data_IF_739296481208
#
_entry.id   IF_739296481208
#
_cell.length_a   1.000
_cell.length_b   1.000
_cell.length_c   1.000
_cell.angle_alpha   90.00
_cell.angle_beta   90.00
_cell.angle_gamma   90.00
#
_symmetry.space_group_name_H-M   'P 1'
#
loop_
_entity.id
_entity.type
_entity.pdbx_description
1 polymer ?
#
# COMPACT_ATOMS: atom_id res chain seq x y z
N UNK A 1 48.32 -14.04 32.33
CA UNK A 1 48.91 -12.96 33.24
C UNK A 1 49.97 -12.13 32.18
N UNK A 2 49.21 -11.37 31.10
CA UNK A 2 50.03 -10.19 30.51
C UNK A 2 48.86 -8.92 31.08
N UNK A 3 49.57 -7.66 31.09
CA UNK A 3 48.27 -6.40 31.55
C UNK A 3 47.95 -5.81 30.54
N UNK A 4 47.05 -5.33 30.39
CA UNK A 4 46.12 -4.84 29.32
C UNK A 4 46.41 -2.93 30.02
N UNK A 5 46.82 -1.77 29.65
CA UNK A 5 46.21 -0.51 30.04
C UNK A 5 45.16 0.23 29.48
N UNK A 6 44.27 -0.01 30.76
CA UNK A 6 43.13 0.91 30.87
C UNK A 6 43.31 2.44 30.19
N UNK A 7 43.08 3.33 28.98
CA UNK A 7 42.53 4.95 28.47
C UNK A 7 41.53 4.93 28.82
N UNK A 8 41.53 5.31 29.79
CA UNK A 8 40.36 6.47 30.03
C UNK A 8 40.79 7.81 29.29
N UNK A 9 39.55 8.60 28.58
CA UNK A 9 39.75 9.62 28.41
C UNK A 9 38.35 10.37 28.86
N UNK A 10 38.61 11.31 29.39
CA UNK A 10 37.33 12.26 29.69
C UNK A 10 36.80 13.90 28.84
N UNK A 11 35.45 13.58 29.00
CA UNK A 11 34.69 14.54 28.26
C UNK A 11 35.20 16.19 28.29
N UNK A 12 34.38 16.62 27.09
CA UNK A 12 34.73 18.06 26.47
C UNK A 12 33.08 18.41 26.18
N UNK A 13 32.40 18.88 26.98
CA UNK A 13 30.91 19.51 26.46
C UNK A 13 31.24 21.14 26.10
N UNK A 14 30.53 21.41 25.11
CA UNK A 14 30.57 22.89 24.46
C UNK A 14 29.33 23.27 23.97
N UNK A 15 28.38 23.92 24.97
CA UNK A 15 27.21 24.44 24.85
C UNK A 15 27.75 25.92 24.48
N UNK A 16 26.74 26.23 23.39
CA UNK A 16 26.69 28.13 22.83
C UNK A 16 25.76 28.58 22.53
N UNK A 17 24.31 28.96 23.42
CA UNK A 17 23.51 29.63 22.94
C UNK A 17 23.81 31.41 23.05
N UNK A 18 23.13 31.91 21.29
CA UNK A 18 23.48 32.97 21.25
C UNK A 18 21.94 33.36 21.08
N UNK A 19 21.50 34.20 21.83
CA UNK A 19 20.31 34.59 21.75
C UNK A 19 20.19 36.40 21.29
N UNK A 20 19.63 36.64 20.74
CA UNK A 20 19.74 38.32 20.63
C UNK A 20 18.58 39.03 19.99
N UNK A 21 17.74 39.82 20.77
CA UNK A 21 16.64 40.16 20.83
C UNK A 21 16.88 41.85 20.60
N UNK A 22 16.19 42.81 19.50
CA UNK A 22 16.43 44.14 19.40
C UNK A 22 15.12 44.54 18.62
N UNK A 23 14.10 45.32 19.33
CA UNK A 23 13.07 45.56 19.40
C UNK A 23 13.46 46.87 19.28
N UNK A 24 12.69 47.70 18.12
CA UNK A 24 12.40 49.07 18.23
C UNK A 24 11.10 49.77 17.94
N UNK A 25 10.68 50.60 19.00
CA UNK A 25 9.39 51.50 18.62
C UNK A 25 9.72 52.69 18.26
N UNK A 26 8.00 53.50 18.15
CA UNK A 26 7.44 54.66 17.79
C UNK A 26 8.05 55.45 16.39
N UNK A 27 7.06 55.98 15.57
CA UNK A 27 5.84 56.83 15.78
C UNK A 27 6.29 58.50 15.07
N UNK A 28 5.81 58.85 14.49
CA UNK A 28 4.27 59.61 14.31
C UNK A 28 3.54 60.30 12.96
N UNK A 29 2.44 59.68 12.58
CA UNK A 29 1.35 60.75 12.28
C UNK A 29 1.24 61.53 10.65
N UNK A 30 0.28 61.28 10.58
CA UNK A 30 -0.63 62.06 9.42
C UNK A 30 -0.25 62.24 7.94
N UNK A 31 -1.11 62.54 6.78
CA UNK A 31 -2.12 61.92 6.86
C UNK A 31 -3.19 62.37 5.28
N UNK A 32 -3.96 61.89 5.40
CA UNK A 32 -4.94 62.33 3.93
C UNK A 32 -4.96 61.10 2.51
N UNK A 33 -6.19 60.19 2.29
CA UNK A 33 -6.98 61.01 1.61
C UNK A 33 -7.87 59.64 1.66
N UNK A 34 -9.68 59.44 1.64
CA UNK A 34 -10.46 58.84 1.72
C UNK A 34 -12.05 58.83 0.80
N UNK A 35 -12.06 58.10 0.12
CA UNK A 35 -13.21 57.88 0.44
C UNK A 35 -13.51 55.59 -0.42
N UNK A 36 -13.73 55.21 0.94
CA UNK A 36 -15.06 54.48 0.80
C UNK A 36 -15.77 53.66 -0.05
N UNK A 37 -16.14 52.39 -0.05
CA UNK A 37 -17.41 52.04 -0.42
C UNK A 37 -16.83 50.58 0.16
N UNK A 38 -17.86 49.08 0.46
CA UNK A 38 -19.26 49.18 1.55
C UNK A 38 -19.21 47.97 2.05
N UNK A 39 -19.25 47.84 3.24
CA UNK A 39 -19.66 46.35 3.70
C UNK A 39 -21.05 45.71 3.29
N UNK A 40 -21.67 44.70 3.08
CA UNK A 40 -22.71 44.29 3.21
C UNK A 40 -22.28 42.72 3.82
N UNK A 41 -23.52 42.07 4.10
CA UNK A 41 -23.27 40.72 5.02
C UNK A 41 -23.90 39.29 3.95
N UNK A 42 -23.34 38.12 5.12
CA UNK A 42 -24.55 37.03 4.56
C UNK A 42 -25.07 37.14 3.39
N UNK A 43 -24.30 35.52 2.78
CA UNK A 43 -24.94 34.68 2.10
C UNK A 43 -24.63 33.10 2.70
N UNK A 44 -25.13 32.30 2.72
CA UNK A 44 -24.74 30.80 2.39
C UNK A 44 -25.49 30.22 1.32
N UNK A 45 -24.51 30.25 0.13
CA UNK A 45 -24.78 29.71 -1.35
C UNK A 45 -24.49 28.38 -1.46
N UNK A 46 -25.36 27.44 -1.78
CA UNK A 46 -25.71 26.49 -2.18
C UNK A 46 -25.40 25.63 -3.53
N UNK A 47 -24.01 25.17 -4.29
CA UNK A 47 -23.86 25.14 -5.93
C UNK A 47 -25.26 24.37 -6.71
N UNK A 48 -25.46 25.23 -7.79
CA UNK A 48 -26.41 25.14 -8.61
C UNK A 48 -26.16 23.52 -9.31
N UNK A 49 -27.32 22.89 -9.40
CA UNK A 49 -27.08 21.69 -10.53
C UNK A 49 -26.63 21.56 -11.35
N UNK A 50 -26.10 20.51 -11.91
CA UNK A 50 -25.53 20.78 -13.37
C UNK A 50 -26.14 19.66 -14.06
N UNK A 51 -26.98 20.53 -15.10
CA UNK A 51 -27.41 19.69 -16.20
C UNK A 51 -26.68 19.19 -17.26
N UNK A 52 -27.45 18.05 -18.13
CA UNK A 52 -26.86 17.16 -18.70
C UNK A 52 -26.02 17.79 -19.89
N UNK A 53 -24.80 17.74 -20.43
CA UNK A 53 -24.74 17.46 -22.06
C UNK A 53 -24.99 16.32 -22.83
N UNK A 54 -26.14 17.46 -23.90
CA UNK A 54 -26.69 16.70 -24.62
C UNK A 54 -26.10 16.60 -25.84
N UNK A 55 -25.49 15.50 -26.58
CA UNK A 55 -24.94 15.46 -27.56
C UNK A 55 -25.73 14.85 -28.59
N UNK A 56 -25.66 15.91 -29.89
CA UNK A 56 -26.33 15.72 -31.22
C UNK A 56 -25.19 15.61 -32.20
N UNK A 57 -25.00 14.17 -33.02
CA UNK A 57 -24.20 14.00 -34.10
C UNK A 57 -24.87 14.56 -35.39
N UNK A 58 -24.04 14.46 -36.30
CA UNK A 58 -23.72 14.57 -37.98
C UNK A 58 -22.98 13.73 -38.73
N UNK A 59 -23.31 13.17 -39.48
CA UNK A 59 -23.91 13.14 -40.99
C UNK A 59 -23.64 11.90 -41.23
N UNK A 60 -24.33 11.10 -42.43
CA UNK A 60 -25.56 11.61 -43.38
C UNK A 60 -26.12 10.47 -43.76
N UNK A 61 -27.75 10.71 -44.28
CA UNK A 61 -28.04 10.36 -45.57
C UNK A 61 -28.04 8.68 -46.55
N UNK A 62 -29.68 8.22 -46.39
CA UNK A 62 -29.71 7.86 -47.36
C UNK A 62 -29.73 5.63 -47.04
N UNK A 63 -30.57 5.01 -47.55
CA UNK A 63 -31.85 4.99 -48.10
C UNK A 63 -32.38 3.13 -47.67
N UNK A 64 -33.80 3.27 -47.82
CA UNK A 64 -34.79 1.87 -47.32
C UNK A 64 -33.85 0.40 -47.62
N UNK A 65 -34.61 -0.25 -46.49
CA UNK A 65 -35.62 -0.86 -46.69
C UNK A 65 -37.25 -1.69 -45.09
N UNK A 66 -38.18 -1.54 -45.86
CA UNK A 66 -39.15 -2.10 -44.70
C UNK A 66 -39.08 -3.49 -44.91
N UNK A 67 -39.62 -3.88 -43.39
CA UNK A 67 -40.01 -5.30 -43.23
C UNK A 67 -41.19 -4.77 -42.09
N UNK A 68 -42.53 -4.78 -41.61
CA UNK A 68 -43.13 -5.26 -40.60
C UNK A 68 -43.21 -6.73 -39.94
N UNK A 69 -43.33 -6.59 -38.46
CA UNK A 69 -43.23 -7.82 -37.71
C UNK A 69 -44.48 -7.23 -36.81
N UNK A 70 -45.84 -8.12 -36.71
CA UNK A 70 -46.92 -7.68 -35.71
C UNK A 70 -46.46 -8.58 -34.36
N UNK A 71 -46.48 -7.96 -33.45
CA UNK A 71 -47.84 -8.46 -32.77
C UNK A 71 -48.20 -9.78 -31.61
N UNK A 72 -48.65 -9.24 -30.40
CA UNK A 72 -49.33 -10.33 -29.40
C UNK A 72 -48.78 -11.88 -28.62
N UNK A 73 -49.12 -11.84 -27.83
CA UNK A 73 -48.39 -12.67 -26.55
C UNK A 73 -48.23 -14.43 -25.87
N UNK A 74 -48.36 -14.60 -24.72
CA UNK A 74 -48.25 -15.71 -24.20
C UNK A 74 -47.23 -16.81 -24.55
N UNK A 75 -47.17 -17.03 -23.45
CA UNK A 75 -47.29 -17.78 -21.84
C UNK A 75 -46.49 -18.29 -20.96
N UNK A 76 -46.94 -18.17 -19.59
CA UNK A 76 -46.01 -19.22 -18.67
C UNK A 76 -46.61 -20.17 -18.55
N UNK A 77 -45.18 -21.51 -17.92
CA UNK A 77 -45.98 -22.26 -16.68
C UNK A 77 -44.87 -22.27 -15.51
N UNK A 78 -45.59 -22.35 -14.49
CA UNK A 78 -45.19 -22.62 -13.16
C UNK A 78 -44.58 -24.27 -13.32
N UNK A 79 -43.63 -24.51 -12.41
CA UNK A 79 -43.14 -25.81 -11.48
C UNK A 79 -42.41 -26.09 -11.03
N UNK A 80 -42.16 -26.10 -9.20
CA UNK A 80 -41.29 -26.77 -8.94
C UNK A 80 -40.16 -26.80 -8.41
N UNK A 81 -39.42 -26.93 -7.26
CA UNK A 81 -38.36 -26.71 -6.15
C UNK A 81 -38.05 -28.27 -6.51
N UNK A 82 -36.61 -28.24 -6.42
CA UNK A 82 -36.07 -29.64 -5.75
C UNK A 82 -35.16 -29.12 -5.66
N UNK A 83 -34.62 -29.05 -3.91
CA UNK A 83 -33.67 -28.52 -3.18
C UNK A 83 -32.37 -29.66 -3.02
N UNK A 84 -31.68 -29.65 -3.32
CA UNK A 84 -30.32 -30.59 -3.45
C UNK A 84 -29.72 -30.00 -2.58
N UNK A 85 -29.79 -30.75 -1.16
CA UNK A 85 -29.00 -30.28 0.23
C UNK A 85 -27.26 -31.62 -0.42
N UNK A 86 -26.58 -30.78 -0.91
CA UNK A 86 -25.79 -31.46 -1.29
C UNK A 86 -24.66 -31.10 0.20
N UNK A 87 -24.48 -31.31 1.26
CA UNK A 87 -23.55 -31.68 2.14
C UNK A 87 -22.42 -32.50 1.48
N UNK A 88 -21.51 -31.66 0.85
CA UNK A 88 -20.47 -31.55 0.05
C UNK A 88 -19.15 -31.45 1.51
N UNK A 89 -18.67 -33.01 1.67
CA UNK A 89 -17.75 -33.22 2.45
C UNK A 89 -16.47 -32.32 1.91
N UNK A 90 -15.59 -30.96 2.87
CA UNK A 90 -15.07 -30.51 2.38
C UNK A 90 -13.95 -30.77 1.10
N UNK A 91 -14.17 -30.41 0.18
CA UNK A 91 -12.61 -30.94 -0.90
C UNK A 91 -11.32 -30.44 -0.02
N UNK A 92 -10.11 -31.55 -0.06
CA UNK A 92 -9.35 -31.26 0.37
C UNK A 92 -8.28 -29.96 -0.01
N UNK A 93 -8.18 -28.91 0.63
CA UNK A 93 -7.70 -27.68 0.08
C UNK A 93 -6.67 -28.10 -0.47
N UNK A 94 -5.64 -27.35 -1.63
CA UNK A 94 -4.99 -27.44 -2.80
C UNK A 94 -3.93 -27.73 -1.78
N UNK A 95 -2.39 -28.29 -2.46
CA UNK A 95 -1.36 -28.82 -1.35
C UNK A 95 -0.89 -27.21 -1.73
N UNK A 96 -0.57 -26.58 -0.59
CA UNK A 96 0.14 -25.18 -0.92
C UNK A 96 1.73 -25.77 -0.07
N UNK A 97 2.32 -25.77 -1.39
CA UNK A 97 3.86 -25.79 -0.99
C UNK A 97 4.27 -24.60 -0.36
N UNK A 98 5.46 -24.86 0.72
CA UNK A 98 6.01 -24.07 1.71
C UNK A 98 7.67 -23.55 0.98
N UNK A 99 8.00 -22.66 0.29
CA UNK A 99 9.15 -22.29 -0.37
C UNK A 99 10.06 -22.00 0.69
N UNK A 100 9.60 -21.34 1.28
CA UNK A 100 10.62 -20.18 2.86
C UNK A 100 9.84 -19.85 4.19
N UNK A 101 10.74 -20.08 5.01
CA UNK A 101 9.96 -19.61 6.40
C UNK A 101 10.91 -19.64 6.90
N UNK A 102 11.16 -18.62 7.56
CA UNK A 102 12.23 -18.39 8.95
C UNK A 102 11.83 -18.49 10.40
N UNK A 103 12.66 -18.31 11.40
CA UNK A 103 12.11 -18.20 12.67
C UNK A 103 11.72 -16.66 13.29
N UNK A 104 11.26 -16.46 13.98
CA UNK A 104 11.11 -15.51 14.88
C UNK A 104 12.31 -14.75 14.77
N UNK A 105 12.48 -13.40 14.56
CA UNK A 105 13.78 -12.61 15.14
C UNK A 105 13.10 -10.92 14.92
N UNK A 106 13.61 -10.27 15.57
CA UNK A 106 13.63 -8.87 15.26
C UNK A 106 14.98 -8.28 14.19
N UNK A 107 16.06 -8.66 14.12
CA UNK A 107 17.26 -8.66 13.53
C UNK A 107 16.70 -8.65 11.59
N UNK A 108 17.39 -7.84 10.93
CA UNK A 108 17.41 -8.48 9.46
C UNK A 108 17.27 -9.74 9.48
N UNK A 109 16.06 -9.88 8.27
CA UNK A 109 16.10 -11.22 7.78
C UNK A 109 16.14 -11.21 6.16
N UNK A 110 16.46 -12.04 5.44
CA UNK A 110 16.37 -12.14 3.71
C UNK A 110 15.90 -13.96 3.57
N UNK A 111 15.53 -14.11 2.45
CA UNK A 111 15.76 -15.00 1.57
C UNK A 111 16.71 -15.42 1.27
N UNK A 112 16.72 -16.55 0.31
CA UNK A 112 17.71 -17.31 -0.29
C UNK A 112 18.16 -16.68 -1.43
N UNK A 113 19.47 -16.22 -1.94
CA UNK A 113 19.94 -15.43 -3.07
C UNK A 113 20.25 -14.10 -2.79
N UNK A 114 19.34 -13.49 -1.72
CA UNK A 114 20.11 -12.09 -1.40
C UNK A 114 21.57 -12.50 -0.90
N UNK A 115 22.11 -10.88 -1.36
CA UNK A 115 21.39 -9.61 -2.02
C UNK A 115 21.64 -9.48 -3.41
N UNK A 116 22.41 -11.04 -4.26
CA UNK A 116 22.65 -10.57 -5.39
C UNK A 116 21.08 -10.82 -6.22
N UNK A 117 19.95 -11.31 -5.90
CA UNK A 117 18.98 -11.05 -6.44
C UNK A 117 18.34 -9.75 -6.94
N UNK A 118 18.86 -8.81 -6.18
CA UNK A 118 18.75 -7.38 -6.62
C UNK A 118 19.16 -6.72 -8.42
N UNK A 119 20.13 -8.18 -8.54
CA UNK A 119 20.55 -7.34 -10.03
C UNK A 119 20.38 -8.82 -10.67
N UNK A 120 20.37 -10.15 -10.49
CA UNK A 120 20.11 -11.43 -10.89
C UNK A 120 18.61 -11.79 -10.32
N UNK A 121 17.51 -11.11 -10.48
CA UNK A 121 16.13 -11.59 -10.44
C UNK A 121 15.77 -12.78 -10.81
N UNK A 122 15.14 -13.63 -10.91
CA UNK A 122 15.20 -15.09 -11.40
C UNK A 122 14.10 -15.24 -12.63
N UNK A 123 14.70 -15.93 -13.47
CA UNK A 123 13.86 -16.40 -14.83
C UNK A 123 12.39 -16.82 -15.38
N UNK A 124 11.50 -16.09 -15.06
CA UNK A 124 10.07 -17.15 -15.09
C UNK A 124 9.40 -15.93 -13.67
N UNK A 125 9.76 -15.40 -12.85
CA UNK A 125 9.15 -14.52 -11.88
C UNK A 125 8.64 -13.54 -12.71
N UNK A 126 7.15 -13.55 -12.42
CA UNK A 126 6.63 -12.39 -13.09
C UNK A 126 5.38 -12.30 -12.09
N UNK A 127 5.88 -11.52 -11.22
CA UNK A 127 4.86 -11.16 -9.72
C UNK A 127 4.06 -10.11 -9.90
N UNK A 128 2.50 -10.25 -9.90
CA UNK A 128 1.58 -8.88 -9.83
C UNK A 128 1.35 -8.57 -8.39
N UNK A 129 1.37 -7.94 -7.51
CA UNK A 129 0.47 -7.74 -6.23
C UNK A 129 -0.78 -7.55 -6.40
N UNK A 130 -1.67 -8.27 -5.95
CA UNK A 130 -3.18 -8.12 -6.35
C UNK A 130 -3.49 -7.77 -4.83
N UNK A 131 -3.38 -8.11 -4.00
CA UNK A 131 -3.68 -8.28 -2.55
C UNK A 131 -2.88 -7.84 -1.85
N UNK A 132 -3.83 -6.89 -0.85
CA UNK A 132 -3.07 -7.42 1.09
C UNK A 132 -3.67 -7.17 1.81
N UNK A 133 -3.66 -8.81 2.69
CA UNK A 133 -5.03 -8.94 3.80
C UNK A 133 -4.14 -8.98 5.23
N UNK A 134 -4.73 -8.72 6.32
CA UNK A 134 -4.68 -8.71 7.43
C UNK A 134 -5.29 -9.21 8.39
N UNK A 135 -4.98 -10.44 9.35
CA UNK A 135 -5.82 -11.24 10.57
C UNK A 135 -4.97 -11.29 11.72
N UNK A 136 -5.86 -11.83 12.23
CA UNK A 136 -5.60 -11.78 14.12
C UNK A 136 -5.49 -13.04 14.05
N UNK A 137 -4.20 -13.42 14.89
CA UNK A 137 -4.15 -14.70 14.97
C UNK A 137 -3.32 -14.95 16.84
N UNK A 138 -3.64 -16.18 17.56
CA UNK A 138 -3.05 -16.60 18.79
C UNK A 138 -1.22 -16.04 18.88
N UNK A 139 -1.01 -15.14 19.53
CA UNK A 139 0.25 -14.80 19.80
C UNK A 139 0.91 -13.71 19.03
N UNK A 140 -0.10 -14.00 17.39
CA UNK A 140 1.01 -13.01 16.19
C UNK A 140 -0.61 -12.29 15.82
N UNK A 141 -0.17 -11.20 15.01
CA UNK A 141 -0.87 -10.75 13.72
C UNK A 141 -0.10 -11.36 12.35
N UNK A 142 -1.06 -10.81 11.19
CA UNK A 142 -0.41 -11.37 9.93
C UNK A 142 -0.48 -10.68 8.71
N UNK A 143 -0.39 -10.62 8.14
CA UNK A 143 0.02 -9.53 7.08
C UNK A 143 0.46 -10.74 5.60
N UNK A 144 -0.67 -11.00 4.76
CA UNK A 144 -0.15 -11.78 3.57
C UNK A 144 -0.18 -10.07 2.37
N UNK A 145 0.95 -10.32 1.68
CA UNK A 145 0.65 -9.82 -0.05
C UNK A 145 0.48 -11.38 -0.70
N UNK A 146 -0.37 -10.82 -1.36
CA UNK A 146 -0.96 -12.00 -2.96
C UNK A 146 -0.33 -11.57 -4.01
N UNK A 147 0.30 -12.34 -4.69
CA UNK A 147 0.63 -11.94 -5.91
C UNK A 147 0.01 -13.14 -6.94
N UNK A 148 0.11 -12.36 -8.29
CA UNK A 148 -0.69 -13.21 -9.36
C UNK A 148 0.96 -13.53 -9.62
N UNK A 149 0.82 -14.18 -10.56
CA UNK A 149 1.85 -15.19 -11.57
C UNK A 149 2.62 -16.01 -11.31
N UNK A 150 3.63 -16.34 -11.74
CA UNK A 150 4.66 -17.68 -11.25
C UNK A 150 6.13 -17.78 -10.66
N UNK A 151 6.22 -18.26 -10.05
CA UNK A 151 7.56 -18.24 -9.24
C UNK A 151 7.53 -17.86 -7.88
N UNK A 152 8.28 -17.40 -7.19
CA UNK A 152 8.55 -17.66 -5.87
C UNK A 152 9.26 -15.28 -5.45
N UNK A 153 8.74 -14.37 -4.89
CA UNK A 153 9.39 -13.51 -4.29
C UNK A 153 10.41 -13.72 -4.00
N UNK A 154 10.99 -12.97 -4.16
CA UNK A 154 13.07 -12.81 -3.58
C UNK A 154 12.50 -11.85 -2.81
N UNK A 155 13.25 -11.90 -1.09
CA UNK A 155 12.90 -10.42 -0.73
C UNK A 155 14.01 -10.72 0.52
N UNK A 156 14.13 -9.34 1.20
CA UNK A 156 14.74 -8.87 2.40
C UNK A 156 14.29 -7.95 3.18
N UNK A 157 14.16 -7.90 4.27
CA UNK A 157 13.49 -7.28 6.02
C UNK A 157 14.31 -6.74 6.30
N UNK A 158 14.10 -5.49 6.91
CA UNK A 158 15.03 -4.99 8.33
C UNK A 158 13.82 -3.62 8.77
N UNK A 159 14.29 -3.56 9.88
CA UNK A 159 13.73 -1.69 10.49
C UNK A 159 14.72 -0.94 10.47
N UNK A 160 13.57 0.12 9.70
CA UNK A 160 14.18 1.65 9.30
C UNK A 160 13.61 2.41 9.53
N UNK A 161 14.65 3.64 9.37
CA UNK A 161 14.13 5.08 10.57
C UNK A 161 13.12 5.89 9.73
N UNK A 162 13.26 5.76 8.70
CA UNK A 162 12.44 6.38 7.12
C UNK A 162 11.79 5.46 6.17
N UNK A 163 10.99 5.63 5.78
CA UNK A 163 10.20 5.32 4.88
C UNK A 163 10.53 6.21 3.50
N UNK A 164 11.07 5.48 2.67
CA UNK A 164 11.23 6.97 1.03
C UNK A 164 10.97 6.03 -0.24
N UNK A 165 10.34 7.10 -1.39
CA UNK A 165 10.52 6.55 -2.65
C UNK A 165 11.58 6.06 -3.48
N UNK A 166 11.15 4.90 -4.36
CA UNK A 166 11.97 4.39 -5.43
C UNK A 166 12.87 5.23 -6.35
N UNK A 167 14.28 5.26 -6.35
CA UNK A 167 14.93 6.02 -7.12
C UNK A 167 15.18 7.46 -6.84
N UNK A 168 14.33 8.07 -6.41
CA UNK A 168 14.18 9.68 -5.60
C UNK A 168 14.89 9.78 -4.42
N UNK A 169 14.42 8.76 -3.84
CA UNK A 169 14.67 8.72 -2.28
C UNK A 169 14.05 9.46 -1.35
N UNK A 170 13.07 10.23 -1.65
CA UNK A 170 12.15 11.38 -0.67
C UNK A 170 11.64 10.53 0.18
N UNK A 171 11.69 11.14 1.26
CA UNK A 171 10.28 10.54 2.10
C UNK A 171 8.98 10.53 1.93
N UNK A 172 8.50 8.92 2.66
CA UNK A 172 7.33 8.86 2.45
C UNK A 172 6.90 9.26 3.55
N UNK A 173 5.79 9.88 3.70
CA UNK A 173 5.21 10.01 5.83
C UNK A 173 4.69 8.64 5.87
N UNK A 174 5.01 8.62 7.30
CA UNK A 174 4.74 7.42 7.87
C UNK A 174 4.27 8.00 9.47
N UNK A 175 3.83 7.54 10.19
CA UNK A 175 3.24 7.91 11.71
C UNK A 175 3.25 7.43 12.49
N UNK A 176 4.04 5.71 12.53
CA UNK A 176 3.95 4.48 13.30
C UNK A 176 5.29 4.69 14.21
N UNK A 177 5.70 4.32 15.14
CA UNK A 177 6.26 4.56 15.91
C UNK A 177 7.90 3.47 15.74
N UNK A 178 7.60 2.24 14.99
CA UNK A 178 8.50 1.24 14.60
C UNK A 178 7.93 0.98 12.43
N UNK A 179 9.07 1.02 11.79
CA UNK A 179 9.07 0.51 10.36
C UNK A 179 9.80 -0.63 9.85
N UNK A 180 8.84 -1.62 10.06
CA UNK A 180 9.38 -2.59 9.12
C UNK A 180 9.42 -2.34 7.42
N UNK A 181 10.40 -1.97 7.21
CA UNK A 181 10.56 -2.64 5.83
C UNK A 181 11.03 -3.94 4.90
N UNK A 182 9.63 -3.84 3.62
CA UNK A 182 10.05 -5.15 3.26
C UNK A 182 10.35 -4.80 1.58
N UNK A 183 11.85 -5.35 1.30
CA UNK A 183 12.13 -5.14 -0.29
C UNK A 183 11.45 -6.55 -1.07
N UNK A 184 10.71 -6.28 -1.68
CA UNK A 184 10.46 -7.59 -2.69
C UNK A 184 11.07 -7.43 -4.08
N UNK A 185 11.27 -8.48 -4.34
CA UNK A 185 12.31 -8.20 -6.42
C UNK A 185 11.39 -10.07 -6.52
N UNK A 186 11.55 -9.79 -8.17
CA UNK A 186 10.56 -10.95 -9.10
C UNK A 186 9.19 -10.25 -9.17
N UNK A 187 9.26 -8.25 -9.10
CA UNK A 187 7.80 -8.30 -9.39
C UNK A 187 7.78 -7.66 -11.00
N UNK A 188 6.55 -8.03 -11.64
CA UNK A 188 6.64 -6.93 -13.17
C UNK A 188 5.86 -5.71 -12.68
N UNK A 189 6.64 -4.69 -13.78
CA UNK A 189 6.15 -3.51 -13.92
C UNK A 189 4.49 -3.17 -14.30
N UNK A 190 3.60 -2.63 -13.37
CA UNK A 190 2.34 -2.09 -13.46
C UNK A 190 1.60 -1.57 -14.94
N UNK A 191 2.89 -1.17 -15.91
CA UNK A 191 1.91 -1.54 -17.45
C UNK A 191 2.62 -2.48 -18.61
N UNK A 192 2.45 -3.58 -18.02
CA UNK A 192 3.68 -4.88 -18.64
C UNK A 192 2.12 -5.24 -19.49
N UNK A 193 0.96 -5.45 -18.84
CA UNK A 193 -0.28 -5.95 -19.52
C UNK A 193 -1.60 -5.89 -18.81
N UNK A 194 -1.81 -5.74 -17.47
CA UNK A 194 -3.31 -6.03 -16.88
C UNK A 194 -3.80 -5.04 -16.98
N UNK A 195 -5.19 -4.87 -16.40
CA UNK A 195 -5.67 -3.35 -16.72
C UNK A 195 -5.74 -2.79 -15.21
N UNK A 196 -5.10 -2.98 -14.24
CA UNK A 196 -5.22 -2.72 -12.93
C UNK A 196 -3.42 -1.91 -11.99
N UNK A 197 -2.93 -2.75 -12.82
CA UNK A 197 -1.47 -2.80 -12.66
C UNK A 197 -1.55 -3.08 -11.29
N UNK A 198 0.10 -3.09 -10.34
CA UNK A 198 0.24 -3.19 -9.10
C UNK A 198 -0.17 -2.78 -8.76
N UNK A 199 -0.91 -3.12 -7.68
CA UNK A 199 -1.47 -2.86 -6.61
C UNK A 199 -0.63 -2.00 -5.62
N UNK A 200 -0.77 -0.59 -5.06
CA UNK A 200 -0.02 0.48 -4.27
C UNK A 200 -1.29 0.51 -3.29
N UNK A 201 -1.03 0.16 -1.84
CA UNK A 201 -1.06 0.75 -0.57
C UNK A 201 -0.93 2.18 -0.22
N UNK A 202 -1.40 3.15 -0.24
CA UNK A 202 -1.26 4.26 0.82
C UNK A 202 -1.97 4.61 2.22
N UNK A 203 -3.02 3.74 2.45
CA UNK A 203 -3.98 3.82 3.00
C UNK A 203 -3.97 3.05 4.34
N UNK A 204 -3.75 4.01 5.79
CA UNK A 204 -4.05 3.40 7.06
C UNK A 204 -4.99 2.30 7.15
N UNK A 205 -4.36 1.01 7.44
CA UNK A 205 -5.30 -0.07 7.90
C UNK A 205 -6.02 0.36 8.94
N UNK A 206 -7.26 0.05 9.04
CA UNK A 206 -8.48 0.10 10.34
C UNK A 206 -7.62 -0.67 11.48
N UNK A 207 -6.87 -0.10 12.42
CA UNK A 207 -6.02 -1.10 13.30
C UNK A 207 -7.08 -1.29 14.71
N UNK A 208 -7.48 -1.49 14.43
CA UNK A 208 -8.97 -2.21 15.51
C UNK A 208 -8.39 -3.22 16.00
N UNK A 209 -7.98 -4.01 16.79
CA UNK A 209 -7.59 -5.58 17.38
C UNK A 209 -6.02 -5.66 16.78
N UNK A 210 -5.24 -5.31 16.13
CA UNK A 210 -3.93 -5.41 15.32
C UNK A 210 -3.16 -5.06 15.81
N UNK A 211 -1.58 -5.02 15.63
CA UNK A 211 -0.33 -4.37 15.71
C UNK A 211 0.42 -3.58 14.43
N UNK A 212 -0.47 -3.68 13.53
CA UNK A 212 -0.25 -2.46 12.17
C UNK A 212 -0.88 -1.36 12.07
N UNK A 213 -0.30 -0.57 12.09
CA UNK A 213 -1.12 1.13 12.30
C UNK A 213 -1.13 1.04 10.43
N UNK A 214 -0.03 1.71 9.85
CA UNK A 214 -0.82 1.48 8.50
C UNK A 214 0.71 0.72 7.37
N UNK A 215 0.26 0.66 6.36
CA UNK A 215 0.76 -0.14 5.10
C UNK A 215 1.07 0.69 3.74
N UNK A 216 2.33 0.90 3.43
CA UNK A 216 2.58 1.85 1.99
C UNK A 216 3.46 0.83 1.53
N UNK A 217 3.27 0.23 0.06
CA UNK A 217 3.85 -0.77 -1.02
C UNK A 217 3.80 0.71 -2.31
N UNK A 218 5.17 0.64 -2.68
CA UNK A 218 5.66 1.45 -3.76
C UNK A 218 5.30 0.60 -5.26
N UNK A 219 5.35 1.79 -5.98
CA UNK A 219 5.58 1.23 -7.58
C UNK A 219 6.80 0.66 -7.74
N UNK A 220 6.68 -0.38 -9.05
CA UNK A 220 7.90 -1.51 -8.98
C UNK A 220 8.76 -0.34 -9.95
N UNK A 221 10.06 -0.81 -9.46
CA UNK A 221 11.43 -0.14 -10.52
C UNK A 221 12.17 -1.17 -10.42
N UNK A 222 12.59 -1.62 -11.40
CA UNK A 222 13.56 -2.64 -11.85
C UNK A 222 13.19 -3.75 -11.29
N UNK A 223 12.05 -4.35 -11.38
CA UNK A 223 11.85 -5.66 -10.92
C UNK A 223 11.46 -5.63 -9.57
N UNK A 224 11.56 -4.73 -8.62
CA UNK A 224 11.41 -4.42 -7.12
C UNK A 224 10.78 -3.56 -6.73
N UNK A 225 10.12 -3.66 -5.58
CA UNK A 225 9.21 -2.71 -5.06
C UNK A 225 9.61 -2.27 -3.38
N UNK A 226 9.10 -2.04 -2.85
CA UNK A 226 9.14 -1.71 -0.97
C UNK A 226 8.35 -1.56 -0.72
N UNK A 227 7.61 -2.74 0.68
CA UNK A 227 6.54 -2.78 1.30
C UNK A 227 7.10 -2.14 2.78
N UNK A 228 6.19 -1.11 3.05
CA UNK A 228 6.41 -0.52 4.86
C UNK A 228 5.73 -0.70 5.65
N UNK A 229 5.75 -1.55 6.55
CA UNK A 229 4.63 -2.10 7.61
C UNK A 229 4.57 -1.13 8.77
N UNK A 230 4.37 -0.57 9.00
CA UNK A 230 3.72 0.55 10.22
C UNK A 230 3.31 0.23 11.58
N UNK A 231 4.29 -0.18 12.68
CA UNK A 231 3.94 -1.17 13.87
C UNK A 231 3.61 0.11 15.08
N UNK A 232 3.19 -0.06 16.32
CA UNK A 232 3.37 0.18 17.50
C UNK A 232 4.16 0.44 18.04
N UNK A 233 5.61 -0.62 18.09
CA UNK A 233 6.58 -0.88 18.35
C UNK A 233 7.49 -1.98 17.84
N UNK A 234 9.24 -1.70 18.47
CA UNK A 234 9.73 -3.08 17.38
C UNK A 234 9.74 -4.13 18.03
N UNK A 235 8.98 -5.30 17.18
CA UNK A 235 8.49 -7.13 17.60
C UNK A 235 9.29 -7.72 17.00
N UNK A 236 9.10 -9.08 17.38
CA UNK A 236 9.97 -10.08 16.17
C UNK A 236 9.10 -10.42 15.79
N UNK A 237 9.46 -10.67 14.64
CA UNK A 237 8.59 -11.06 13.26
C UNK A 237 8.92 -12.56 12.46
N UNK A 238 8.82 -13.03 11.55
CA UNK A 238 8.90 -14.17 10.43
C UNK A 238 8.22 -13.76 9.03
N UNK A 239 9.59 -13.83 8.15
CA UNK A 239 8.60 -14.43 7.21
C UNK A 239 8.60 -15.45 6.20
N UNK A 240 7.26 -15.89 5.79
CA UNK A 240 7.25 -16.97 5.16
C UNK A 240 6.76 -16.76 3.72
N UNK A 241 7.26 -17.78 2.73
CA UNK A 241 6.83 -17.48 1.22
C UNK A 241 5.97 -18.82 0.83
N UNK A 242 5.15 -19.06 0.48
CA UNK A 242 4.01 -19.89 0.14
C UNK A 242 3.43 -20.00 -1.43
N UNK A 243 3.43 -21.16 -2.17
CA UNK A 243 2.58 -21.45 -3.29
C UNK A 243 0.97 -21.72 -2.79
N UNK A 244 0.34 -20.99 -3.91
CA UNK A 244 -1.12 -20.97 -3.56
C UNK A 244 -1.39 -21.38 -5.36
N UNK A 245 -2.73 -22.08 -5.47
CA UNK A 245 -3.17 -22.01 -7.15
C UNK A 245 -3.48 -20.83 -7.31
N UNK A 246 -3.79 -19.37 -7.10
CA UNK A 246 -3.90 -18.23 -7.36
C UNK A 246 -2.16 -17.66 -7.81
N UNK A 247 -1.44 -18.05 -7.08
CA UNK A 247 -0.23 -17.17 -7.17
C UNK A 247 0.54 -17.24 -5.61
N UNK A 248 1.84 -17.21 -5.71
CA UNK A 248 2.64 -16.94 -4.43
C UNK A 248 2.35 -16.09 -3.14
N UNK A 249 2.07 -16.58 -2.09
CA UNK A 249 2.12 -15.45 -1.01
C UNK A 249 3.38 -15.20 -0.16
N UNK A 250 3.57 -13.81 -0.22
CA UNK A 250 4.30 -13.49 0.85
C UNK A 250 3.88 -12.92 2.02
N UNK A 251 4.14 -13.77 3.32
CA UNK A 251 3.43 -13.81 4.81
C UNK A 251 4.37 -13.48 5.60
N UNK A 252 4.06 -12.65 6.17
CA UNK A 252 4.58 -11.99 7.79
C UNK A 252 3.83 -11.97 8.31
N UNK A 253 4.41 -12.62 9.82
CA UNK A 253 4.04 -12.83 11.38
C UNK A 253 5.26 -11.86 11.89
N UNK A 254 3.65 -11.45 13.10
CA UNK A 254 4.46 -10.20 14.27
C UNK A 254 3.61 -10.84 15.19
N UNK A 255 4.48 -10.59 16.02
CA UNK A 255 3.98 -11.26 17.78
C UNK A 255 3.41 -10.28 18.08
N UNK A 256 2.79 -10.52 19.16
CA UNK A 256 2.05 -9.56 19.93
C UNK A 256 2.32 -9.23 21.61
#
# INVERSE_FOLDING_TARGET
MKDVPLRTARSAAMAAALTACLAVAGCTANGEDLPQQEQQSEGTEEPPPLDEPTHEPLTTASKDQASTVEDEPEALPEASSESDEHEGEPAPAPDNEVLDVTEFSADPLQSEGFPDLLTEVPEGSQLLLEQVRVGVHEGYHRIVFDHAGAGAPGWSAEYVDEAVEPGSGFPLEMTSEAILYVGVVGLEPANASQEEGQLQVSEPIDPAGTVFSEIVTTFVHHGSASYYIGLDTVREYRISVWEHPEGPRLIIDVLV
#
